data_IF_496174870881
#
_entry.id   IF_496174870881
#
_cell.length_a   1.000
_cell.length_b   1.000
_cell.length_c   1.000
_cell.angle_alpha   90.00
_cell.angle_beta   90.00
_cell.angle_gamma   90.00
#
_symmetry.space_group_name_H-M   'P 1'
#
loop_
_entity.id
_entity.type
_entity.pdbx_description
1 polymer ?
#
# COMPACT_ATOMS: atom_id res chain seq x y z
N UNK A 1 16.07 -42.97 -45.05
CA UNK A 1 15.93 -42.17 -43.57
C UNK A 1 16.50 -41.43 -43.08
N UNK A 2 16.40 -39.98 -43.09
CA UNK A 2 17.05 -39.06 -42.86
C UNK A 2 15.78 -38.79 -41.14
N UNK A 3 16.97 -38.47 -39.86
CA UNK A 3 15.41 -38.21 -39.05
C UNK A 3 15.42 -37.16 -38.88
N UNK A 4 13.96 -36.75 -38.50
CA UNK A 4 13.01 -35.58 -38.57
C UNK A 4 13.78 -34.57 -37.13
N UNK A 5 14.39 -33.78 -38.01
CA UNK A 5 14.72 -32.12 -37.09
C UNK A 5 13.41 -31.78 -36.43
N UNK A 6 13.98 -31.72 -35.39
CA UNK A 6 13.05 -30.85 -34.26
C UNK A 6 12.23 -29.14 -34.51
N UNK A 7 10.93 -29.63 -34.71
CA UNK A 7 10.33 -28.09 -35.01
C UNK A 7 9.75 -28.04 -33.33
N UNK A 8 10.25 -27.40 -32.76
CA UNK A 8 10.08 -26.24 -31.40
C UNK A 8 11.42 -25.99 -30.52
N UNK A 9 11.32 -24.71 -30.34
CA UNK A 9 12.28 -23.57 -29.30
C UNK A 9 11.75 -22.79 -29.29
N UNK A 10 11.61 -21.78 -30.66
CA UNK A 10 11.77 -20.19 -30.59
C UNK A 10 10.83 -19.29 -29.99
N UNK A 11 9.38 -20.08 -30.12
CA UNK A 11 8.34 -19.31 -28.71
C UNK A 11 8.36 -19.07 -27.41
N UNK A 12 9.30 -20.19 -27.21
CA UNK A 12 9.60 -19.97 -25.13
C UNK A 12 10.70 -19.32 -24.74
N UNK A 13 11.66 -18.75 -25.45
CA UNK A 13 12.85 -18.00 -25.35
C UNK A 13 11.83 -16.42 -24.90
N UNK A 14 11.43 -15.92 -26.27
CA UNK A 14 10.88 -14.66 -26.67
C UNK A 14 9.66 -14.69 -25.22
N UNK A 15 9.31 -15.24 -24.95
CA UNK A 15 8.04 -15.34 -23.86
C UNK A 15 8.71 -14.95 -22.42
N UNK A 16 9.90 -16.10 -21.78
CA UNK A 16 10.55 -15.27 -20.96
C UNK A 16 11.39 -14.30 -20.92
N UNK A 17 11.83 -13.87 -22.05
CA UNK A 17 12.45 -12.46 -22.14
C UNK A 17 11.51 -11.28 -22.18
N UNK A 18 10.31 -11.58 -22.43
CA UNK A 18 9.18 -10.60 -22.48
C UNK A 18 8.39 -10.38 -20.98
N UNK A 19 8.69 -11.51 -19.96
CA UNK A 19 8.04 -11.26 -18.71
C UNK A 19 9.12 -11.11 -17.86
N UNK A 20 10.89 -11.07 -18.08
CA UNK A 20 11.48 -10.98 -17.45
C UNK A 20 11.90 -9.22 -17.46
N UNK A 21 11.70 -8.52 -19.04
CA UNK A 21 11.71 -6.95 -18.51
C UNK A 21 9.85 -6.56 -17.86
N UNK A 22 9.34 -7.12 -17.68
CA UNK A 22 7.95 -6.68 -17.29
C UNK A 22 8.06 -6.70 -15.73
N UNK A 23 8.62 -7.57 -15.49
CA UNK A 23 9.14 -7.99 -14.30
C UNK A 23 10.36 -6.33 -13.20
N UNK A 24 11.30 -6.67 -14.53
CA UNK A 24 12.09 -5.23 -14.25
C UNK A 24 11.60 -3.80 -13.82
N UNK A 25 10.87 -4.04 -15.02
CA UNK A 25 9.98 -2.75 -14.58
C UNK A 25 8.68 -2.69 -13.96
N UNK A 26 8.37 -3.54 -12.95
CA UNK A 26 7.43 -3.10 -11.83
C UNK A 26 8.44 -3.32 -10.89
N UNK A 27 9.42 -3.96 -10.66
CA UNK A 27 10.81 -3.82 -9.24
C UNK A 27 11.19 -2.54 -9.02
N UNK A 28 11.14 -1.60 -10.52
CA UNK A 28 11.67 -0.27 -10.74
C UNK A 28 10.90 0.96 -9.93
N UNK A 29 9.46 0.44 -10.66
CA UNK A 29 8.14 1.17 -9.89
C UNK A 29 7.70 0.88 -9.22
N UNK A 30 7.96 -0.15 -8.24
CA UNK A 30 7.94 -0.44 -6.79
C UNK A 30 8.85 0.61 -5.92
N UNK A 31 9.93 0.54 -6.54
CA UNK A 31 11.19 1.19 -5.99
C UNK A 31 11.05 2.58 -5.73
N UNK A 32 10.81 3.29 -7.14
CA UNK A 32 10.61 4.36 -7.20
C UNK A 32 8.76 4.94 -6.66
N UNK A 33 8.21 3.85 -6.26
CA UNK A 33 6.52 4.46 -5.99
C UNK A 33 6.75 4.27 -3.96
N UNK A 34 7.39 3.30 -3.64
CA UNK A 34 7.35 2.58 -2.32
C UNK A 34 8.31 2.70 -2.04
N UNK A 35 9.72 2.86 -2.54
CA UNK A 35 10.56 2.48 -1.71
C UNK A 35 11.28 1.39 -1.40
N UNK A 36 10.70 0.12 -1.81
CA UNK A 36 10.96 -0.86 -1.93
C UNK A 36 11.69 -1.76 -3.26
N UNK A 37 12.80 -2.00 -2.86
CA UNK A 37 13.46 -2.75 -4.13
C UNK A 37 13.24 -4.25 -4.99
N UNK A 38 13.48 -4.20 -5.49
CA UNK A 38 13.31 -5.71 -5.79
C UNK A 38 11.81 -6.33 -6.01
N UNK A 39 10.59 -5.81 -5.64
CA UNK A 39 9.45 -6.21 -5.85
C UNK A 39 9.28 -6.33 -7.27
N UNK A 40 8.43 -7.58 -7.54
CA UNK A 40 7.82 -8.07 -9.28
C UNK A 40 6.66 -7.84 -8.59
N UNK A 41 5.66 -7.78 -7.81
CA UNK A 41 4.27 -7.74 -7.80
C UNK A 41 4.14 -7.92 -5.93
N UNK A 42 3.05 -7.62 -5.76
CA UNK A 42 2.07 -7.98 -4.06
C UNK A 42 1.28 -9.19 -4.63
N UNK A 43 0.99 -9.73 -3.75
CA UNK A 43 -0.16 -10.94 -3.56
C UNK A 43 -1.06 -10.36 -2.55
N UNK A 44 -2.39 -10.69 -2.55
CA UNK A 44 -3.39 -11.08 -1.54
C UNK A 44 -4.64 -11.82 -2.17
N UNK A 45 -5.56 -12.26 -1.28
CA UNK A 45 -6.67 -12.33 -1.41
C UNK A 45 -7.93 -11.86 -0.90
N UNK A 46 -9.19 -11.76 -1.95
CA UNK A 46 -10.48 -11.02 -1.76
C UNK A 46 -11.39 -11.86 -1.57
N UNK A 47 -12.23 -11.52 -0.68
CA UNK A 47 -13.85 -12.79 -0.67
C UNK A 47 -14.67 -11.54 -1.49
N UNK A 48 -15.19 -12.30 -2.09
CA UNK A 48 -16.32 -11.72 -3.44
C UNK A 48 -17.57 -12.41 -2.58
N UNK A 49 -18.19 -11.19 -1.90
CA UNK A 49 -19.70 -12.31 -1.26
C UNK A 49 -20.68 -12.89 -2.69
N UNK A 50 -21.36 -13.91 -2.44
CA UNK A 50 -22.45 -14.37 -2.98
C UNK A 50 -23.75 -14.60 -2.24
N UNK A 51 -24.40 -15.18 -2.57
CA UNK A 51 -26.07 -15.56 -2.10
C UNK A 51 -25.26 -16.78 -1.47
N UNK A 52 -26.20 -17.98 -1.17
CA UNK A 52 -25.82 -18.94 -0.85
C UNK A 52 -26.28 -20.18 -1.80
N UNK A 53 -24.96 -20.80 -2.60
CA UNK A 53 -25.59 -21.68 -3.43
C UNK A 53 -26.15 -22.86 -3.07
N UNK A 54 -27.40 -22.75 -3.95
CA UNK A 54 -28.30 -23.99 -3.38
C UNK A 54 -28.42 -24.75 -2.84
N UNK A 55 -26.84 -25.70 -3.34
CA UNK A 55 -26.47 -26.97 -3.16
C UNK A 55 -25.73 -27.10 -2.22
N UNK A 56 -24.23 -26.13 -1.70
CA UNK A 56 -22.98 -26.01 -1.53
C UNK A 56 -22.33 -25.86 0.22
N UNK A 57 -23.69 -25.81 0.76
CA UNK A 57 -23.74 -26.08 2.25
C UNK A 57 -22.93 -24.58 3.17
N UNK A 58 -22.18 -25.01 4.40
CA UNK A 58 -21.07 -24.48 4.39
C UNK A 58 -19.60 -24.16 4.18
N UNK A 59 -19.38 -24.43 2.57
CA UNK A 59 -18.04 -24.55 2.11
C UNK A 59 -17.65 -23.07 2.04
N UNK A 60 -18.54 -22.72 1.40
CA UNK A 60 -18.15 -21.08 1.17
C UNK A 60 -18.38 -19.91 2.43
N UNK A 61 -18.72 -20.70 3.21
CA UNK A 61 -18.92 -19.75 4.53
C UNK A 61 -17.43 -19.04 4.84
N UNK A 62 -17.11 -18.28 4.97
CA UNK A 62 -15.96 -17.37 5.19
C UNK A 62 -16.12 -16.99 6.77
N UNK A 63 -14.67 -16.45 7.59
CA UNK A 63 -14.40 -16.63 8.56
C UNK A 63 -15.36 -14.64 8.84
N UNK A 64 -15.68 -14.06 8.19
CA UNK A 64 -16.30 -12.77 7.99
C UNK A 64 -18.31 -12.81 7.80
N UNK A 65 -18.60 -14.07 8.03
CA UNK A 65 -19.80 -14.61 8.24
C UNK A 65 -20.81 -14.38 7.20
N UNK A 66 -20.21 -14.94 6.06
CA UNK A 66 -20.90 -14.46 4.60
C UNK A 66 -20.72 -15.65 3.64
N UNK A 67 -21.38 -16.40 2.54
CA UNK A 67 -21.10 -16.81 1.60
C UNK A 67 -19.80 -16.61 0.74
N UNK A 68 -18.69 -16.63 0.77
CA UNK A 68 -17.87 -15.76 -0.27
C UNK A 68 -17.14 -17.07 -1.27
N UNK A 69 -16.81 -16.46 -2.65
CA UNK A 69 -15.67 -16.69 -3.59
C UNK A 69 -14.14 -16.52 -3.30
N UNK A 70 -13.17 -16.91 -3.42
CA UNK A 70 -12.04 -16.04 -3.02
C UNK A 70 -11.54 -16.08 -4.55
N UNK A 71 -10.92 -14.55 -4.77
CA UNK A 71 -10.22 -14.02 -5.85
C UNK A 71 -8.80 -13.57 -5.09
N UNK A 72 -7.66 -14.47 -5.39
CA UNK A 72 -6.53 -14.11 -5.29
C UNK A 72 -5.63 -13.26 -6.33
N UNK A 73 -5.22 -12.51 -6.39
CA UNK A 73 -4.27 -11.55 -7.26
C UNK A 73 -2.86 -11.47 -6.40
N UNK A 74 -2.49 -11.22 -7.95
CA UNK A 74 -1.07 -10.88 -7.71
C UNK A 74 -1.01 -9.41 -8.86
N UNK A 75 -0.64 -7.89 -8.07
CA UNK A 75 -1.10 -6.76 -8.54
C UNK A 75 0.56 -6.20 -8.83
N UNK A 76 0.60 -5.17 -9.76
CA UNK A 76 1.47 -4.43 -9.95
C UNK A 76 1.73 -3.23 -9.55
N UNK A 77 3.44 -2.37 -9.41
CA UNK A 77 2.69 -0.84 -8.91
C UNK A 77 1.67 -0.41 -8.72
N UNK A 78 1.17 -0.43 -9.88
CA UNK A 78 0.10 0.57 -10.65
C UNK A 78 -1.04 0.10 -10.23
N UNK A 79 -1.40 -1.07 -9.48
CA UNK A 79 -2.98 -1.66 -8.94
C UNK A 79 -3.34 -2.49 -9.95
N UNK A 80 -2.46 -2.58 -11.33
CA UNK A 80 -2.99 -3.80 -12.19
C UNK A 80 -3.06 -5.17 -11.94
N UNK A 81 -3.57 -5.82 -12.43
CA UNK A 81 -3.89 -7.29 -12.21
C UNK A 81 -2.88 -8.06 -13.09
N UNK A 82 -1.77 -8.50 -12.56
CA UNK A 82 -0.52 -9.22 -13.38
C UNK A 82 -1.46 -10.91 -13.57
N UNK A 83 -1.50 -11.58 -12.99
CA UNK A 83 -2.35 -12.85 -12.40
C UNK A 83 -3.64 -12.82 -11.15
N UNK A 84 -4.52 -13.37 -11.53
CA UNK A 84 -6.18 -14.15 -10.70
C UNK A 84 -5.79 -15.25 -11.24
N UNK A 85 -6.30 -15.74 -9.79
CA UNK A 85 -6.74 -17.31 -9.22
C UNK A 85 -8.47 -17.05 -8.46
N UNK A 86 -9.27 -17.29 -9.50
CA UNK A 86 -10.74 -17.32 -8.64
C UNK A 86 -11.83 -18.49 -8.53
N UNK A 87 -11.63 -18.59 -7.23
CA UNK A 87 -12.55 -20.14 -6.94
C UNK A 87 -12.66 -20.61 -5.73
N UNK A 88 -11.70 -20.53 -4.38
CA UNK A 88 -11.23 -20.82 -3.77
C UNK A 88 -12.57 -21.22 -2.66
N UNK A 89 -13.20 -21.91 -1.54
CA UNK A 89 -14.04 -21.49 -1.16
C UNK A 89 -13.76 -20.44 -0.02
N UNK A 90 -14.57 -20.09 0.71
CA UNK A 90 -14.52 -18.75 1.78
C UNK A 90 -13.75 -19.57 3.27
N UNK A 91 -13.67 -20.80 3.07
CA UNK A 91 -13.09 -21.00 4.06
C UNK A 91 -11.64 -21.03 3.79
N UNK A 92 -11.09 -21.49 2.98
CA UNK A 92 -10.04 -21.53 2.89
C UNK A 92 -8.72 -20.38 3.10
N UNK A 93 -7.95 -20.21 3.70
CA UNK A 93 -7.27 -19.54 4.16
C UNK A 93 -6.40 -18.81 2.90
N UNK A 94 -5.74 -17.83 2.77
CA UNK A 94 -5.24 -17.34 1.92
C UNK A 94 -3.99 -18.17 1.27
N UNK A 95 -3.51 -18.15 2.12
CA UNK A 95 -1.99 -19.18 2.42
C UNK A 95 -2.62 -20.64 1.69
N UNK A 96 -3.41 -21.56 1.96
CA UNK A 96 -4.17 -22.86 1.47
C UNK A 96 -4.58 -22.04 0.16
N UNK A 97 -5.00 -21.25 -0.40
CA UNK A 97 -5.22 -20.93 -1.30
C UNK A 97 -4.06 -20.81 -2.33
N UNK A 98 -3.27 -20.06 -1.82
CA UNK A 98 -1.69 -19.74 -2.79
C UNK A 98 -1.31 -21.03 -2.88
N UNK A 99 -1.06 -21.88 -1.91
CA UNK A 99 -0.34 -23.20 -1.64
C UNK A 99 -0.94 -24.16 -2.81
N UNK A 100 -2.30 -23.74 -3.26
CA UNK A 100 -2.56 -24.73 -5.00
C UNK A 100 -2.82 -23.77 -5.64
N UNK A 101 -2.51 -22.76 -5.84
CA UNK A 101 -2.80 -21.96 -6.88
C UNK A 101 -1.81 -22.17 -7.89
N UNK A 102 -2.27 -22.33 -9.20
CA UNK A 102 -1.44 -21.70 -10.37
C UNK A 102 -0.53 -20.30 -10.27
N UNK A 103 -0.91 -19.73 -9.70
CA UNK A 103 0.01 -18.18 -9.40
C UNK A 103 1.55 -18.88 -9.11
N UNK A 104 1.02 -19.77 -7.98
CA UNK A 104 2.12 -20.48 -7.11
C UNK A 104 3.26 -20.89 -8.30
N UNK A 105 2.53 -21.85 -8.47
CA UNK A 105 3.46 -22.83 -9.38
C UNK A 105 3.92 -22.17 -10.78
N UNK A 106 2.95 -21.12 -11.36
CA UNK A 106 4.24 -20.06 -12.47
C UNK A 106 5.17 -19.38 -11.30
N UNK A 107 4.88 -18.71 -10.55
CA UNK A 107 6.60 -18.03 -9.55
C UNK A 107 7.85 -18.87 -9.50
N UNK A 108 7.15 -20.27 -9.03
CA UNK A 108 8.20 -21.39 -8.81
C UNK A 108 8.74 -21.72 -10.24
N UNK A 109 8.25 -21.62 -11.36
CA UNK A 109 8.56 -22.06 -12.79
C UNK A 109 9.65 -20.99 -13.34
N UNK A 110 10.55 -22.30 -14.30
CA UNK A 110 11.51 -21.30 -14.93
C UNK A 110 10.62 -20.77 -16.24
N UNK A 111 9.56 -20.64 -16.26
CA UNK A 111 8.50 -20.36 -17.26
C UNK A 111 8.08 -18.52 -16.57
N UNK A 112 8.40 -18.49 -15.45
CA UNK A 112 7.85 -17.20 -15.14
C UNK A 112 8.95 -15.81 -15.14
N UNK A 113 10.19 -16.31 -15.91
CA UNK A 113 10.88 -15.62 -16.07
C UNK A 113 11.94 -14.40 -15.12
N UNK A 114 11.44 -14.92 -13.95
CA UNK A 114 11.86 -13.79 -13.07
C UNK A 114 13.60 -14.02 -12.86
N UNK A 115 13.76 -12.62 -13.14
CA UNK A 115 15.10 -12.35 -13.33
C UNK A 115 16.22 -13.08 -12.12
N UNK A 116 17.41 -13.31 -11.97
CA UNK A 116 18.32 -13.48 -11.14
C UNK A 116 19.08 -12.32 -10.07
N UNK A 117 19.07 -13.19 -9.45
CA UNK A 117 19.36 -12.01 -7.82
C UNK A 117 20.51 -11.23 -8.60
N UNK A 118 20.55 -9.76 -8.01
CA UNK A 118 21.73 -8.71 -8.11
C UNK A 118 22.03 -8.17 -7.22
N UNK A 119 23.29 -7.47 -7.27
CA UNK A 119 23.65 -6.92 -5.87
C UNK A 119 22.32 -5.42 -5.23
N UNK A 120 22.10 -5.80 -3.99
CA UNK A 120 21.65 -4.34 -3.54
C UNK A 120 22.13 -3.91 -2.49
N UNK A 121 22.96 -3.00 -3.16
CA UNK A 121 24.30 -1.92 -2.57
C UNK A 121 25.45 -3.00 -2.02
N UNK A 122 25.11 -2.57 -0.68
CA UNK A 122 26.20 -3.46 0.66
C UNK A 122 25.77 -3.99 0.69
N UNK A 123 24.61 -4.96 1.08
CA UNK A 123 24.14 -6.24 0.96
C UNK A 123 24.62 -7.48 0.57
N UNK A 124 24.91 -7.46 -1.05
CA UNK A 124 24.74 -8.44 -1.92
C UNK A 124 23.93 -8.49 -2.66
N UNK A 125 23.76 -10.03 -3.34
CA UNK A 125 22.63 -10.32 -4.21
C UNK A 125 21.51 -10.56 -3.91
N UNK A 126 20.67 -10.14 -4.00
CA UNK A 126 19.40 -9.96 -3.17
C UNK A 126 18.21 -10.72 -4.46
N UNK A 127 17.68 -11.49 -4.52
CA UNK A 127 16.51 -12.16 -5.12
C UNK A 127 15.16 -11.04 -5.39
N UNK A 128 14.88 -11.13 -6.61
CA UNK A 128 13.26 -10.34 -7.04
C UNK A 128 12.12 -10.90 -6.15
N UNK A 129 11.35 -10.56 -5.65
CA UNK A 129 10.37 -11.07 -4.57
C UNK A 129 8.92 -10.52 -4.83
N UNK A 130 8.06 -11.04 -4.43
CA UNK A 130 6.58 -10.87 -4.12
C UNK A 130 6.58 -10.47 -2.98
N UNK A 131 5.86 -9.11 -2.79
CA UNK A 131 5.00 -9.14 -1.10
C UNK A 131 3.62 -9.66 -0.96
N UNK A 132 3.37 -10.05 0.44
CA UNK A 132 2.13 -10.93 0.97
C UNK A 132 2.11 -10.47 2.04
N UNK A 133 0.98 -11.32 2.64
CA UNK A 133 0.53 -10.44 4.00
C UNK A 133 1.21 -11.54 4.75
N UNK A 134 0.93 -11.38 6.54
CA UNK A 134 1.84 -12.31 7.30
C UNK A 134 1.32 -13.46 7.16
N UNK A 135 0.16 -14.26 6.73
CA UNK A 135 -0.47 -15.46 6.34
C UNK A 135 0.11 -16.22 5.51
N UNK A 136 0.98 -15.79 4.46
CA UNK A 136 1.34 -16.66 3.09
C UNK A 136 2.63 -17.39 3.64
N UNK A 137 3.44 -16.56 4.72
CA UNK A 137 4.48 -17.49 4.63
C UNK A 137 5.71 -17.12 4.29
N UNK A 138 7.13 -16.73 4.67
CA UNK A 138 8.44 -16.61 4.00
C UNK A 138 9.03 -17.40 3.17
N UNK A 139 9.70 -16.75 1.71
CA UNK A 139 9.70 -17.89 0.77
C UNK A 139 11.28 -17.33 0.24
N UNK A 140 11.78 -17.75 -0.50
CA UNK A 140 12.99 -16.94 -0.94
C UNK A 140 12.26 -16.00 -2.28
N UNK A 141 11.24 -16.44 -2.97
CA UNK A 141 10.82 -15.22 -4.08
C UNK A 141 9.11 -15.12 -3.26
N UNK A 142 9.34 -14.95 -2.01
CA UNK A 142 7.91 -13.79 -1.23
C UNK A 142 8.56 -13.43 0.36
N UNK A 143 8.28 -11.83 0.20
CA UNK A 143 8.22 -11.13 1.61
C UNK A 143 7.35 -11.18 2.32
N UNK A 144 7.27 -11.10 3.72
CA UNK A 144 6.02 -11.18 4.67
C UNK A 144 6.69 -10.13 5.78
N UNK A 145 5.76 -9.56 6.41
CA UNK A 145 5.94 -8.54 7.78
C UNK A 145 6.43 -9.64 8.70
N UNK A 146 7.68 -9.10 9.38
CA UNK A 146 7.72 -9.78 10.66
C UNK A 146 6.44 -9.51 11.63
N UNK A 147 6.41 -10.23 12.42
CA UNK A 147 4.89 -10.54 13.20
C UNK A 147 5.58 -9.57 14.09
N UNK A 148 3.88 -8.90 15.32
CA UNK A 148 3.87 -7.83 16.14
C UNK A 148 5.33 -8.46 17.27
N UNK A 149 5.24 -9.66 17.62
CA UNK A 149 6.04 -10.22 18.61
C UNK A 149 7.62 -9.93 18.59
N UNK A 150 7.73 -10.08 17.40
CA UNK A 150 9.24 -10.06 16.43
C UNK A 150 9.41 -8.73 16.30
N UNK A 151 8.39 -7.73 16.19
CA UNK A 151 9.10 -6.17 15.81
C UNK A 151 9.18 -5.44 17.07
N UNK A 152 10.30 -5.05 17.70
CA UNK A 152 10.69 -5.09 18.81
C UNK A 152 12.01 -3.76 18.27
N UNK A 153 12.39 -3.88 17.25
CA UNK A 153 13.51 -2.93 17.02
C UNK A 153 13.18 -1.95 15.81
N UNK A 154 13.42 -0.92 15.89
CA UNK A 154 12.83 0.55 15.00
C UNK A 154 12.91 -0.54 13.46
N UNK A 155 14.28 -0.81 13.14
CA UNK A 155 14.63 -1.58 11.77
C UNK A 155 13.56 -2.28 11.31
N UNK A 156 12.73 -3.24 11.63
CA UNK A 156 12.02 -3.92 11.68
C UNK A 156 10.92 -3.52 11.68
N UNK A 157 10.69 -2.32 12.38
CA UNK A 157 8.86 -1.44 12.63
C UNK A 157 8.96 -0.83 11.38
N UNK A 158 10.41 -0.07 10.64
CA UNK A 158 10.39 0.58 9.17
C UNK A 158 10.12 -0.15 8.31
N UNK A 159 10.83 -1.91 8.00
CA UNK A 159 10.63 -2.66 7.44
C UNK A 159 8.90 -3.06 7.33
N UNK A 160 8.32 -3.47 8.05
CA UNK A 160 7.11 -3.82 7.88
C UNK A 160 5.86 -2.51 7.53
N UNK A 161 6.45 -0.95 8.05
CA UNK A 161 5.71 0.11 7.44
C UNK A 161 5.85 0.28 5.86
N UNK A 162 7.33 -0.16 5.78
CA UNK A 162 7.56 0.28 4.08
C UNK A 162 6.94 -1.43 3.42
N UNK A 163 6.87 -2.33 3.69
CA UNK A 163 6.47 -3.53 3.32
C UNK A 163 5.35 -3.18 3.13
N UNK A 164 4.12 -3.07 4.32
CA UNK A 164 2.70 -2.73 4.19
C UNK A 164 2.45 -1.45 3.50
N UNK A 165 3.11 -0.51 3.16
CA UNK A 165 2.29 0.43 2.30
C UNK A 165 2.81 0.02 0.99
N UNK A 166 3.99 -0.92 0.35
CA UNK A 166 3.72 -1.36 -0.74
C UNK A 166 2.69 -2.25 -1.09
N UNK A 167 2.55 -2.92 -0.35
CA UNK A 167 2.03 -4.39 -0.41
C UNK A 167 0.21 -3.95 -0.59
N UNK A 168 -0.24 -2.56 0.27
CA UNK A 168 -1.44 -1.69 0.20
C UNK A 168 -1.88 -1.51 -1.48
N UNK A 169 -1.07 -1.77 -2.29
CA UNK A 169 -1.09 -1.88 -4.18
C UNK A 169 -2.25 -2.65 -3.89
N UNK A 170 -2.32 -3.95 -3.58
CA UNK A 170 -3.38 -5.08 -4.40
C UNK A 170 -4.07 -4.78 -3.69
N UNK A 171 -4.52 -4.39 -2.16
CA UNK A 171 -5.61 -3.99 -1.93
C UNK A 171 -6.50 -2.86 -2.45
N UNK A 172 -5.40 -1.62 -2.61
CA UNK A 172 -6.02 -0.48 -3.69
C UNK A 172 -6.31 -1.09 -5.06
N UNK A 173 -5.90 -2.29 -6.12
CA UNK A 173 -6.25 -2.53 -7.08
C UNK A 173 -7.75 -2.86 -6.77
N UNK A 174 -7.70 -4.11 -5.86
CA UNK A 174 -9.23 -4.69 -5.18
C UNK A 174 -10.43 -3.29 -4.68
N UNK A 175 -10.21 -2.47 -4.56
CA UNK A 175 -11.33 -1.06 -4.19
C UNK A 175 -11.08 -0.98 -5.36
N UNK A 176 -10.26 -0.40 -6.53
CA UNK A 176 -10.40 0.40 -7.65
C UNK A 176 -11.83 -0.45 -8.43
N UNK A 177 -11.35 -2.00 -8.49
CA UNK A 177 -12.52 -2.86 -8.72
C UNK A 177 -13.63 -2.79 -8.76
N UNK A 178 -13.49 -2.85 -7.01
CA UNK A 178 -15.45 -2.63 -6.48
C UNK A 178 -15.96 -1.14 -7.11
N UNK A 179 -15.11 -0.33 -6.93
CA UNK A 179 -15.55 1.11 -6.86
C UNK A 179 -15.93 1.31 -8.37
N UNK A 180 -15.06 0.58 -9.33
CA UNK A 180 -15.78 0.77 -10.82
C UNK A 180 -17.15 0.02 -11.44
N UNK A 181 -16.73 -1.29 -10.79
CA UNK A 181 -18.02 -2.53 -10.49
C UNK A 181 -18.45 -2.80 -9.39
N UNK A 182 -19.81 -1.74 -9.35
CA UNK A 182 -20.62 -1.77 -8.07
C UNK A 182 -21.49 -3.01 -7.57
N UNK A 183 -21.45 -3.86 -9.11
CA UNK A 183 -21.70 -5.20 -8.42
C UNK A 183 -21.36 -5.98 -7.43
N UNK A 184 -19.89 -5.89 -6.90
CA UNK A 184 -18.95 -6.26 -5.85
C UNK A 184 -19.25 -5.84 -4.64
N UNK A 185 -20.15 -4.75 -4.75
CA UNK A 185 -20.15 -4.04 -3.00
C UNK A 185 -21.48 -4.78 -2.09
N UNK A 186 -22.28 -5.82 -3.22
CA UNK A 186 -22.78 -6.44 -2.42
C UNK A 186 -22.84 -8.04 -3.08
N UNK A 187 -23.58 -8.82 -1.89
CA UNK A 187 -23.71 -10.32 -2.58
C UNK A 187 -24.09 -10.28 -4.27
N UNK A 188 -23.70 -11.43 -4.94
CA UNK A 188 -24.38 -11.84 -6.46
C UNK A 188 -24.12 -12.60 -6.20
N UNK A 189 -25.63 -12.70 -6.73
CA UNK A 189 -26.86 -13.88 -6.61
C UNK A 189 -26.88 -14.51 -8.11
N UNK A 190 -25.91 -15.41 -8.15
CA UNK A 190 -25.26 -16.19 -9.71
C UNK A 190 -24.61 -17.62 -9.27
N UNK A 191 -24.96 -18.36 -10.10
CA UNK A 191 -23.79 -19.95 -10.41
C UNK A 191 -22.41 -19.26 -9.45
N UNK A 192 -21.75 -20.26 -9.32
CA UNK A 192 -20.25 -19.90 -8.77
C UNK A 192 -19.56 -20.01 -10.07
N UNK A 193 -19.71 -20.45 -11.44
CA UNK A 193 -19.29 -20.41 -12.97
C UNK A 193 -19.68 -19.02 -13.32
N UNK A 194 -20.87 -18.60 -13.59
CA UNK A 194 -21.04 -17.22 -13.79
C UNK A 194 -20.45 -16.17 -13.04
N UNK A 195 -20.28 -16.33 -11.08
CA UNK A 195 -19.46 -15.57 -10.97
C UNK A 195 -17.86 -15.65 -11.05
N UNK A 196 -17.26 -16.77 -11.21
CA UNK A 196 -15.99 -16.31 -11.85
C UNK A 196 -15.91 -15.66 -13.53
N UNK A 197 -16.76 -16.06 -14.08
CA UNK A 197 -16.91 -15.48 -15.26
C UNK A 197 -16.82 -13.56 -15.31
N UNK A 198 -17.49 -13.45 -14.20
CA UNK A 198 -18.27 -12.00 -13.87
C UNK A 198 -16.91 -11.08 -13.57
N UNK A 199 -15.78 -12.27 -12.40
CA UNK A 199 -15.06 -11.57 -11.82
C UNK A 199 -13.74 -11.47 -12.89
N UNK A 200 -13.57 -11.91 -13.92
CA UNK A 200 -12.53 -12.46 -14.64
C UNK A 200 -12.85 -11.50 -15.45
N UNK A 201 -13.74 -11.22 -16.24
CA UNK A 201 -14.46 -9.95 -17.62
C UNK A 201 -14.15 -8.39 -16.29
N UNK A 202 -14.42 -8.45 -15.17
CA UNK A 202 -13.99 -7.66 -14.43
C UNK A 202 -12.98 -6.71 -14.34
N UNK A 203 -11.74 -8.17 -13.83
CA UNK A 203 -10.35 -8.00 -13.75
C UNK A 203 -9.67 -7.54 -15.08
N UNK A 204 -10.48 -7.69 -16.15
CA UNK A 204 -9.66 -7.36 -17.38
C UNK A 204 -10.37 -6.25 -18.02
N UNK A 205 -11.76 -5.61 -17.90
CA UNK A 205 -11.80 -4.47 -18.11
C UNK A 205 -11.27 -3.38 -16.99
N UNK A 206 -11.42 -3.89 -16.03
CA UNK A 206 -10.07 -3.31 -15.15
C UNK A 206 -8.81 -3.04 -15.50
N UNK A 207 -8.04 -3.54 -15.95
CA UNK A 207 -6.81 -3.66 -16.56
C UNK A 207 -6.85 -3.10 -18.06
N UNK A 208 -7.64 -2.98 -18.77
CA UNK A 208 -8.16 -2.47 -19.97
C UNK A 208 -8.05 -0.77 -19.79
N UNK A 209 -8.72 -0.44 -18.83
CA UNK A 209 -9.19 1.01 -18.52
C UNK A 209 -8.21 1.61 -17.66
N UNK A 210 -7.24 1.13 -17.13
CA UNK A 210 -6.12 1.57 -16.36
C UNK A 210 -6.49 1.66 -14.65
N UNK A 211 -5.87 2.37 -14.06
CA UNK A 211 -5.91 3.20 -12.78
C UNK A 211 -7.38 4.15 -12.54
N UNK A 212 -8.09 4.04 -11.54
CA UNK A 212 -8.60 5.34 -11.29
C UNK A 212 -8.16 6.48 -10.74
N UNK A 213 -8.03 7.65 -11.33
CA UNK A 213 -7.49 8.59 -10.52
C UNK A 213 -8.01 9.72 -9.38
N UNK A 214 -9.01 9.15 -9.18
CA UNK A 214 -10.74 9.26 -8.04
C UNK A 214 -9.84 8.62 -6.74
N UNK A 215 -9.96 9.37 -5.53
CA UNK A 215 -9.93 8.43 -4.42
C UNK A 215 -11.22 7.45 -4.37
N UNK A 216 -10.64 6.49 -3.94
CA UNK A 216 -11.31 4.79 -3.35
C UNK A 216 -12.64 5.72 -2.43
N UNK A 217 -13.79 5.47 -2.11
CA UNK A 217 -14.99 5.99 -1.47
C UNK A 217 -14.81 4.48 -0.28
N UNK A 218 -14.94 5.31 1.28
CA UNK A 218 -14.80 4.79 2.17
C UNK A 218 -15.85 4.03 2.41
N UNK A 219 -16.90 3.94 1.80
CA UNK A 219 -17.69 2.73 1.36
C UNK A 219 -17.65 1.46 0.76
N UNK A 220 -16.18 1.52 -0.40
CA UNK A 220 -15.58 0.50 -0.89
C UNK A 220 -14.28 0.23 -0.18
N UNK A 221 -13.99 1.07 0.75
CA UNK A 221 -12.87 0.64 1.65
C UNK A 221 -13.66 -0.08 2.59
N UNK A 222 -14.41 0.03 3.33
CA UNK A 222 -15.03 -0.85 3.94
C UNK A 222 -15.92 -2.19 3.59
N UNK A 223 -16.46 -2.58 2.35
CA UNK A 223 -16.73 -3.65 1.60
C UNK A 223 -14.88 -4.63 1.21
N UNK A 224 -13.81 -3.33 0.89
CA UNK A 224 -12.47 -4.39 0.70
C UNK A 224 -12.25 -4.72 1.95
N UNK A 225 -12.19 -4.16 3.12
CA UNK A 225 -11.62 -4.94 4.12
C UNK A 225 -12.64 -5.86 4.60
N UNK A 226 -14.00 -5.71 4.13
CA UNK A 226 -15.17 -6.78 4.54
C UNK A 226 -15.59 -6.61 6.20
N UNK A 227 -15.67 -5.29 6.01
CA UNK A 227 -16.40 -4.52 7.41
C UNK A 227 -17.90 -4.16 6.98
N UNK A 228 -18.72 -5.19 8.06
CA UNK A 228 -20.05 -4.70 8.56
C UNK A 228 -19.85 -3.24 9.02
N UNK A 229 -20.93 -2.33 8.20
CA UNK A 229 -21.25 -0.87 8.15
C UNK A 229 -21.18 -0.25 9.68
N UNK A 230 -20.51 -1.24 10.56
CA UNK A 230 -20.23 -0.01 12.01
C UNK A 230 -18.97 -0.90 12.25
N UNK A 231 -17.75 0.04 12.30
CA UNK A 231 -16.78 0.30 12.98
C UNK A 231 -15.60 1.20 12.16
N UNK A 232 -15.72 2.46 12.24
CA UNK A 232 -14.80 3.45 11.80
C UNK A 232 -13.32 3.15 11.29
N UNK A 233 -12.71 3.46 10.36
CA UNK A 233 -11.34 3.51 10.13
C UNK A 233 -10.13 4.09 10.31
N UNK A 234 -8.99 3.66 11.51
CA UNK A 234 -8.05 4.65 11.85
C UNK A 234 -6.99 5.01 10.76
N UNK A 235 -6.33 6.04 10.25
CA UNK A 235 -5.60 6.09 9.41
C UNK A 235 -4.04 5.44 9.16
N UNK A 236 -3.93 4.65 8.25
CA UNK A 236 -2.68 3.84 7.68
C UNK A 236 -1.83 5.10 6.58
N UNK A 237 -2.41 6.05 6.10
CA UNK A 237 -1.87 6.42 4.77
C UNK A 237 -0.83 7.41 5.20
N UNK A 238 -0.45 8.19 6.20
CA UNK A 238 0.55 9.08 6.92
C UNK A 238 1.82 7.87 7.10
N UNK A 239 2.15 7.26 7.40
CA UNK A 239 3.34 6.67 7.75
C UNK A 239 4.62 5.96 7.12
N UNK A 240 3.87 5.88 6.04
CA UNK A 240 4.70 5.30 4.31
C UNK A 240 5.72 6.36 4.10
N UNK A 241 4.82 7.54 3.87
CA UNK A 241 5.46 8.99 2.91
C UNK A 241 6.20 9.67 4.38
N UNK A 242 5.99 9.45 5.85
CA UNK A 242 7.59 10.25 6.66
C UNK A 242 8.35 9.34 6.30
N UNK A 243 8.69 8.26 6.69
CA UNK A 243 10.20 7.65 6.85
C UNK A 243 10.70 7.68 5.87
N UNK A 244 10.41 7.56 4.26
CA UNK A 244 11.31 7.72 2.96
C UNK A 244 12.41 8.83 3.23
N UNK A 245 11.91 9.80 3.75
CA UNK A 245 12.56 11.15 3.84
C UNK A 245 13.72 10.98 4.96
N UNK A 246 13.66 9.78 5.83
CA UNK A 246 14.19 9.58 6.68
C UNK A 246 15.30 9.13 7.46
N UNK A 247 15.93 8.62 5.66
CA UNK A 247 16.57 7.86 6.02
C UNK A 247 18.04 8.69 4.92
N UNK A 248 17.95 9.66 5.40
CA UNK A 248 19.47 10.62 4.90
C UNK A 248 19.35 11.28 6.08
N UNK A 249 20.64 11.23 6.88
CA UNK A 249 21.11 11.95 7.85
C UNK A 249 21.34 11.47 9.70
N UNK A 250 22.27 10.63 9.58
CA UNK A 250 22.83 10.38 10.77
C UNK A 250 23.36 11.30 11.31
N UNK A 251 23.02 11.95 12.81
CA UNK A 251 23.16 12.86 13.62
C UNK A 251 22.91 13.31 14.54
N UNK A 252 21.91 13.04 16.14
CA UNK A 252 22.38 13.43 16.87
C UNK A 252 21.84 12.77 17.70
N UNK A 253 22.28 11.92 19.11
CA UNK A 253 21.77 11.70 20.12
C UNK A 253 21.37 12.77 21.42
N UNK A 254 20.13 13.30 21.73
CA UNK A 254 19.64 13.72 22.44
C UNK A 254 18.21 13.59 23.28
N UNK A 255 18.31 12.25 24.40
CA UNK A 255 17.09 11.84 24.99
C UNK A 255 16.87 12.85 26.01
N UNK A 256 15.39 13.28 25.66
CA UNK A 256 14.62 14.14 26.06
C UNK A 256 13.19 12.88 26.75
N UNK A 257 12.90 13.34 28.05
CA UNK A 257 11.75 12.45 28.74
C UNK A 257 10.58 12.95 27.74
N UNK A 258 9.84 11.52 27.12
CA UNK A 258 8.61 11.40 26.07
C UNK A 258 7.76 11.81 27.43
N UNK A 259 7.49 12.85 27.32
CA UNK A 259 5.99 13.59 27.74
C UNK A 259 4.84 13.63 26.54
N UNK A 260 3.63 12.70 26.82
CA UNK A 260 2.77 12.60 26.21
C UNK A 260 2.26 13.63 25.60
N UNK A 261 2.59 14.69 24.57
CA UNK A 261 2.55 16.03 24.38
C UNK A 261 0.99 15.72 23.64
N UNK A 262 -0.28 16.42 24.06
CA UNK A 262 -1.40 16.08 23.48
C UNK A 262 -2.09 17.12 22.17
N UNK A 263 -3.04 16.82 21.26
CA UNK A 263 -2.81 17.79 20.16
C UNK A 263 -2.89 19.54 20.42
N UNK A 264 -2.76 20.13 19.33
CA UNK A 264 -3.22 21.75 20.00
C UNK A 264 -4.71 21.58 19.74
N UNK A 265 -5.24 22.44 20.57
CA UNK A 265 -6.59 22.40 20.24
C UNK A 265 -6.89 23.52 19.04
N UNK A 266 -8.21 24.20 18.73
CA UNK A 266 -8.54 24.85 17.97
C UNK A 266 -8.51 26.49 17.99
N UNK A 267 -8.10 26.55 19.67
CA UNK A 267 -7.72 28.22 20.23
C UNK A 267 -6.20 28.16 20.21
N UNK A 268 -5.47 27.32 20.29
CA UNK A 268 -4.12 27.13 19.94
C UNK A 268 -3.36 27.34 18.42
N UNK A 269 -4.43 26.43 17.42
CA UNK A 269 -4.23 26.16 16.58
C UNK A 269 -4.18 27.62 15.49
N UNK A 270 -5.15 28.28 15.89
CA UNK A 270 -5.37 30.00 15.49
C UNK A 270 -4.28 30.77 15.43
N UNK A 271 -3.94 30.66 17.18
CA UNK A 271 -2.80 31.47 17.50
C UNK A 271 -1.39 30.91 16.85
N UNK A 272 -1.31 29.97 16.77
CA UNK A 272 -0.41 29.26 15.93
C UNK A 272 0.08 30.11 14.61
N UNK A 273 -1.16 30.09 13.88
CA UNK A 273 -1.57 30.74 12.52
C UNK A 273 -1.60 32.39 12.54
N UNK A 274 -1.62 33.15 13.42
CA UNK A 274 -1.67 33.84 13.81
C UNK A 274 0.25 35.05 14.27
N UNK A 275 0.81 33.67 14.67
CA UNK A 275 1.89 34.15 14.93
C UNK A 275 3.08 33.40 13.56
N UNK A 276 2.20 32.93 13.03
CA UNK A 276 3.10 32.21 11.49
C UNK A 276 3.21 33.63 11.08
N UNK A 277 1.28 34.48 10.40
CA UNK A 277 1.20 35.47 9.88
C UNK A 277 1.80 36.58 10.42
N UNK A 278 2.28 36.65 11.10
CA UNK A 278 3.79 38.12 11.82
C UNK A 278 4.42 38.08 11.08
N UNK A 279 5.15 37.24 10.48
CA UNK A 279 6.89 36.76 9.89
C UNK A 279 6.32 36.08 8.40
N UNK A 280 5.90 36.55 7.50
CA UNK A 280 5.45 36.09 6.14
C UNK A 280 6.39 35.89 5.65
N UNK A 281 7.52 36.77 5.21
CA UNK A 281 8.99 36.80 4.96
C UNK A 281 9.61 35.28 4.96
N UNK A 282 9.54 34.74 6.08
CA UNK A 282 9.90 33.36 7.12
C UNK A 282 9.19 32.49 6.43
N UNK A 283 8.20 32.30 6.81
CA UNK A 283 7.01 31.32 6.35
C UNK A 283 6.40 31.47 5.06
N UNK A 284 7.23 31.57 4.26
CA UNK A 284 6.62 31.90 2.82
C UNK A 284 6.26 29.91 2.22
N UNK A 285 4.85 30.31 1.70
CA UNK A 285 5.00 28.62 1.47
C UNK A 285 5.09 28.71 -0.12
N UNK A 286 5.55 29.06 -1.32
CA UNK A 286 6.44 29.77 -1.94
C UNK A 286 7.64 29.18 -2.69
N UNK A 287 8.60 29.25 -1.40
CA UNK A 287 10.06 29.58 -0.88
C UNK A 287 9.88 27.77 -0.41
N UNK A 288 9.40 27.47 0.56
CA UNK A 288 9.56 25.74 1.46
C UNK A 288 10.79 26.08 1.87
N UNK A 289 11.84 27.01 1.76
CA UNK A 289 12.73 26.59 2.79
C UNK A 289 12.79 26.63 4.10
N UNK A 290 11.97 26.89 4.58
CA UNK A 290 11.52 27.30 5.97
C UNK A 290 11.05 25.64 6.74
N UNK A 291 10.79 25.05 5.50
CA UNK A 291 10.81 23.35 5.75
C UNK A 291 12.29 22.60 6.41
N UNK A 292 13.36 22.67 6.00
CA UNK A 292 14.46 22.25 6.35
C UNK A 292 15.34 23.12 7.48
N UNK A 293 14.72 24.15 7.68
CA UNK A 293 15.38 25.00 8.68
C UNK A 293 15.13 24.92 10.46
N UNK A 294 16.18 24.01 10.73
CA UNK A 294 15.40 23.38 12.13
C UNK A 294 15.15 24.88 13.40
N UNK A 295 16.69 25.96 12.57
CA UNK A 295 16.46 26.89 13.88
C UNK A 295 15.33 28.21 13.99
N UNK A 296 14.64 28.13 12.57
CA UNK A 296 13.33 28.77 12.43
C UNK A 296 12.55 28.26 13.27
N UNK A 297 12.23 26.63 13.24
CA UNK A 297 11.44 26.13 13.81
C UNK A 297 11.61 26.03 15.60
N UNK A 298 12.72 26.08 15.62
CA UNK A 298 13.37 26.42 17.40
C UNK A 298 12.90 27.65 17.87
N UNK A 299 13.00 28.43 17.19
CA UNK A 299 12.78 30.05 17.78
C UNK A 299 11.29 30.15 17.98
N UNK A 300 10.27 29.68 16.87
CA UNK A 300 8.99 29.55 16.82
C UNK A 300 8.22 29.01 17.72
N UNK A 301 9.16 27.96 18.68
CA UNK A 301 8.31 26.83 19.59
C UNK A 301 8.84 27.10 20.94
N UNK A 302 10.27 28.17 20.95
CA UNK A 302 10.28 29.25 21.77
C UNK A 302 9.24 30.00 22.27
N UNK A 303 8.95 30.73 21.59
CA UNK A 303 8.03 31.95 21.31
C UNK A 303 6.72 31.33 21.42
N UNK A 304 6.17 30.31 21.12
CA UNK A 304 4.86 30.25 21.01
C UNK A 304 4.35 29.22 22.50
N UNK A 305 5.24 28.52 22.64
CA UNK A 305 5.79 28.21 24.45
C UNK A 305 5.52 29.16 25.82
N UNK A 306 6.47 30.26 25.32
CA UNK A 306 6.60 31.36 26.19
C UNK A 306 5.31 32.65 26.09
N UNK A 307 4.27 32.53 25.59
CA UNK A 307 2.91 32.57 24.80
C UNK A 307 1.55 31.67 25.73
N UNK A 308 2.05 30.77 25.26
CA UNK A 308 1.03 29.85 25.90
C UNK A 308 1.35 29.06 27.19
N UNK A 309 2.53 29.31 27.71
CA UNK A 309 2.49 28.46 28.47
C UNK A 309 2.88 26.45 28.60
N UNK A 310 3.31 26.29 27.50
CA UNK A 310 3.55 24.75 26.94
C UNK A 310 4.83 24.15 26.59
N UNK A 311 5.20 22.78 26.13
CA UNK A 311 6.44 22.69 26.33
C UNK A 311 6.28 21.86 24.90
N UNK A 312 5.71 22.69 23.71
CA UNK A 312 5.85 21.91 22.41
C UNK A 312 6.99 22.22 22.09
N UNK A 313 7.87 20.76 20.99
CA UNK A 313 8.83 20.90 20.31
C UNK A 313 9.15 21.63 19.02
N UNK A 314 10.32 21.91 18.45
CA UNK A 314 10.15 22.74 17.06
C UNK A 314 9.55 21.72 16.12
N UNK A 315 9.75 20.05 16.47
CA UNK A 315 9.29 19.16 15.81
C UNK A 315 7.47 18.85 15.55
N UNK A 316 7.39 18.79 17.20
CA UNK A 316 5.45 19.03 17.43
C UNK A 316 5.08 19.95 16.38
N UNK A 317 5.14 21.52 16.62
CA UNK A 317 5.08 22.49 15.59
C UNK A 317 5.13 22.68 14.39
N UNK A 318 6.28 21.90 13.74
CA UNK A 318 6.30 21.83 12.34
C UNK A 318 5.29 20.62 11.82
N UNK A 319 5.19 19.49 12.75
CA UNK A 319 4.56 18.34 12.18
C UNK A 319 2.52 18.79 12.23
N UNK A 320 2.35 19.57 13.27
CA UNK A 320 1.21 20.65 13.31
C UNK A 320 0.93 21.01 12.15
N UNK A 321 2.07 22.63 11.80
CA UNK A 321 2.06 23.00 10.51
C UNK A 321 2.17 22.48 9.32
N UNK A 322 2.86 21.36 9.20
CA UNK A 322 2.73 20.62 7.77
C UNK A 322 1.09 19.70 7.94
N UNK A 323 0.28 19.54 8.75
CA UNK A 323 -0.92 18.98 8.96
C UNK A 323 -1.93 19.74 8.32
N UNK A 324 -1.56 21.07 9.25
CA UNK A 324 -2.60 22.29 8.92
C UNK A 324 -2.72 22.33 7.35
N UNK A 325 -1.36 22.72 6.63
CA UNK A 325 -1.07 23.09 5.56
C UNK A 325 -1.79 22.10 4.44
N UNK A 326 -0.96 20.77 4.87
CA UNK A 326 -1.59 19.57 4.04
C UNK A 326 -3.58 19.46 3.99
N UNK A 327 -4.22 19.51 4.63
CA UNK A 327 -5.31 19.33 5.94
C UNK A 327 -6.32 20.63 4.66
N UNK A 328 -5.95 22.03 4.67
CA UNK A 328 -5.97 22.50 3.88
C UNK A 328 -5.96 22.75 2.66
N UNK A 329 -4.60 22.10 2.04
CA UNK A 329 -4.48 22.24 0.63
C UNK A 329 -5.27 21.15 -0.02
N UNK A 330 -6.52 20.72 0.01
CA UNK A 330 -7.57 19.99 -0.30
C UNK A 330 -8.62 20.76 -0.27
N UNK A 331 -8.93 22.21 0.11
CA UNK A 331 -9.30 22.93 -0.16
C UNK A 331 -8.79 24.49 -0.36
N UNK A 332 -8.53 24.93 -1.39
CA UNK A 332 -7.64 25.86 -2.21
C UNK A 332 -7.42 27.12 -1.16
N UNK A 333 -6.19 26.79 -0.15
CA UNK A 333 -5.70 27.85 0.74
C UNK A 333 -4.04 28.71 -0.05
N UNK A 334 -3.64 27.81 -1.40
CA UNK A 334 -2.29 28.73 -1.22
C UNK A 334 -2.72 30.31 -1.64
N UNK A 335 -3.64 30.74 -1.78
CA UNK A 335 -4.03 32.51 -2.55
C UNK A 335 -4.58 33.21 -1.47
N UNK A 336 -5.05 32.71 -0.30
CA UNK A 336 -5.72 33.30 1.20
C UNK A 336 -5.17 33.39 2.26
N UNK A 337 -4.06 32.42 2.62
CA UNK A 337 -3.23 32.78 3.85
C UNK A 337 -2.31 33.80 3.83
N UNK A 338 -1.91 34.24 3.12
CA UNK A 338 -1.43 35.50 2.70
C UNK A 338 -1.40 36.82 1.52
N UNK A 339 -2.62 37.07 1.18
CA UNK A 339 -3.22 38.08 0.70
C UNK A 339 -4.17 38.59 1.53
N UNK A 340 -3.96 40.08 1.73
CA UNK A 340 -4.59 40.88 2.84
C UNK A 340 -5.89 40.92 3.03
#
# INVERSE_FOLDING_TARGET
>A
MKPHQNVRTAGSSQAKDIFAEDWLRNARDFNEHYGFPHVIGAIDGKHVARTRPDESGELFWCFKGFHSQVLMALCDAHSRFLAVDIGASGRQSDSGFFTSSPIRRFLESAEAGVPAAVPLGVIGPMPYVVLADGGFGLRDYMMTPYTEKSTTSADRLLYNTVLSAAHHVVESAFGQLVQRFRIFLGPIDVSTEQATCLIHAAVLLHNYLGPLREPIDDAVQAAVRGMSPRMTPRNTTEAGKILLSSAMDDKIVAESPKVKIEPLDEKQKSKLIDLVKQRPSIWNPADRGYLKDAGKWLKLANQFNEKEVTNYTAKNLKDFWNSLVVYHNRVRLNDNLFCD
#
